data_IF_634333612343
#
_entry.id   IF_634333612343
#
_cell.length_a   1.000
_cell.length_b   1.000
_cell.length_c   1.000
_cell.angle_alpha   90.00
_cell.angle_beta   90.00
_cell.angle_gamma   90.00
#
_symmetry.space_group_name_H-M   'P 1'
#
loop_
_entity.id
_entity.type
_entity.pdbx_description
1 polymer ?
#
# COMPACT_ATOMS: atom_id res chain seq x y z
N UNK A 1 2.02 -10.39 -0.59
CA UNK A 1 2.54 -9.26 0.01
C UNK A 1 3.36 -8.19 0.19
N UNK A 2 4.61 -8.26 0.20
CA UNK A 2 5.85 -7.62 0.02
C UNK A 2 6.26 -6.59 -1.20
N UNK A 3 5.34 -7.42 -2.52
CA UNK A 3 5.14 -6.76 -4.04
C UNK A 3 4.81 -5.42 -3.78
N UNK A 4 3.06 -5.58 -2.92
CA UNK A 4 2.39 -4.45 -2.69
C UNK A 4 2.70 -3.21 -1.65
N UNK A 5 3.78 -3.28 -0.51
CA UNK A 5 4.58 -2.71 0.03
C UNK A 5 6.03 -1.95 -0.78
N UNK A 6 6.29 -2.82 -1.88
CA UNK A 6 7.83 -2.23 -2.58
C UNK A 6 6.87 -1.26 -3.34
N UNK A 7 5.79 -1.49 -3.88
CA UNK A 7 5.23 -0.41 -4.71
C UNK A 7 4.43 0.93 -4.20
N UNK A 8 4.18 0.61 -2.89
CA UNK A 8 3.27 1.46 -2.06
C UNK A 8 4.31 2.20 -1.05
N UNK A 9 5.53 1.75 -0.16
CA UNK A 9 6.72 2.79 0.18
C UNK A 9 7.34 3.42 -0.15
N UNK A 10 7.62 3.29 -1.27
CA UNK A 10 8.26 5.05 -1.95
C UNK A 10 7.30 5.91 -2.46
N UNK A 11 6.22 5.39 -2.75
CA UNK A 11 5.18 6.52 -3.44
C UNK A 11 4.26 7.35 -1.85
N UNK A 12 4.14 6.49 -1.47
CA UNK A 12 3.89 7.26 0.19
C UNK A 12 4.67 7.95 0.63
N UNK A 13 5.38 7.28 0.89
CA UNK A 13 6.91 8.08 1.17
C UNK A 13 7.43 9.56 0.57
N UNK A 14 7.42 9.49 -0.75
CA UNK A 14 7.96 10.80 -1.55
C UNK A 14 7.08 11.38 -1.47
N UNK A 15 5.89 11.07 -2.19
CA UNK A 15 4.53 11.56 -2.55
C UNK A 15 3.48 11.94 -1.19
N UNK A 16 2.50 10.99 -1.18
CA UNK A 16 1.59 11.10 -0.05
C UNK A 16 2.04 11.79 1.15
N UNK A 17 3.46 11.49 1.99
CA UNK A 17 3.65 12.15 3.12
C UNK A 17 3.72 13.47 3.02
N UNK A 18 5.02 13.93 1.99
CA UNK A 18 5.01 15.32 2.19
C UNK A 18 4.01 16.21 1.97
N UNK A 19 3.13 15.94 1.05
CA UNK A 19 1.60 16.35 0.82
C UNK A 19 1.03 16.49 2.43
N UNK A 20 0.79 15.46 2.70
CA UNK A 20 -0.43 15.39 4.17
C UNK A 20 0.67 16.04 5.28
N UNK A 21 1.88 16.15 5.14
CA UNK A 21 2.94 17.08 6.03
C UNK A 21 2.57 18.61 6.06
N UNK A 22 2.78 18.97 4.70
CA UNK A 22 2.34 20.11 4.53
C UNK A 22 1.06 21.02 4.78
N UNK A 23 -0.05 19.94 4.24
CA UNK A 23 -1.52 20.05 4.81
C UNK A 23 -2.03 20.49 5.73
N UNK A 24 -1.06 20.11 6.99
CA UNK A 24 -0.72 19.24 8.66
C UNK A 24 -0.79 20.77 8.88
N UNK A 25 0.97 20.91 8.36
CA UNK A 25 2.04 22.66 9.17
C UNK A 25 1.07 23.78 9.00
N UNK A 26 0.42 23.75 7.90
CA UNK A 26 -0.69 24.91 7.51
C UNK A 26 -1.80 24.73 7.91
N UNK A 27 -2.48 24.03 8.81
CA UNK A 27 -3.27 23.94 9.17
C UNK A 27 -4.14 25.55 9.89
N UNK A 28 -3.02 25.74 11.01
CA UNK A 28 -3.03 26.65 12.10
C UNK A 28 -3.11 28.20 11.42
N UNK A 29 -1.94 27.98 10.37
CA UNK A 29 -1.82 29.59 9.90
C UNK A 29 -2.62 30.17 8.85
N UNK A 30 -3.29 29.01 8.34
CA UNK A 30 -4.59 28.68 7.00
C UNK A 30 -6.11 29.23 7.99
N UNK A 31 -5.50 28.96 9.24
CA UNK A 31 -7.14 29.53 10.05
C UNK A 31 -7.34 31.57 9.61
N UNK A 32 -6.10 31.85 9.96
CA UNK A 32 -6.11 33.55 9.93
C UNK A 32 -6.07 34.05 8.81
N UNK A 33 -5.15 33.15 7.06
CA UNK A 33 -5.14 33.86 6.01
C UNK A 33 -5.79 32.57 5.03
N UNK A 34 -6.42 33.66 4.35
CA UNK A 34 -7.47 33.03 3.59
C UNK A 34 -6.67 32.86 2.36
N UNK A 35 -5.51 33.13 1.44
CA UNK A 35 -4.82 32.47 0.45
C UNK A 35 -4.28 31.37 0.71
N UNK A 36 -3.46 31.70 1.96
CA UNK A 36 -2.68 30.08 2.56
C UNK A 36 -3.63 29.27 2.44
N UNK A 37 -5.25 29.22 2.69
CA UNK A 37 -5.99 28.49 2.95
C UNK A 37 -6.29 27.58 1.77
N UNK A 38 -6.85 28.35 0.79
CA UNK A 38 -6.84 28.53 -0.81
C UNK A 38 -5.51 27.53 -1.47
N UNK A 39 -4.65 27.81 -1.03
CA UNK A 39 -3.40 26.83 -1.35
C UNK A 39 -3.78 25.27 -0.58
N UNK A 40 -3.88 25.15 0.80
CA UNK A 40 -3.91 24.15 1.66
C UNK A 40 -5.26 23.42 1.06
N UNK A 41 -6.23 23.66 0.67
CA UNK A 41 -7.37 23.06 -0.40
C UNK A 41 -6.24 22.21 -1.42
N UNK A 42 -5.98 23.19 -2.37
CA UNK A 42 -5.33 23.09 -3.48
C UNK A 42 -4.13 21.47 -3.05
N UNK A 43 -3.49 21.66 -2.18
CA UNK A 43 -2.26 20.82 -1.51
C UNK A 43 -3.16 19.14 -1.14
N UNK A 44 -4.50 19.43 -0.29
CA UNK A 44 -5.42 18.55 -0.08
C UNK A 44 -6.07 18.15 -1.29
N UNK A 45 -6.23 18.44 -2.40
CA UNK A 45 -6.60 18.02 -3.43
C UNK A 45 -5.31 17.02 -4.04
N UNK A 46 -4.28 17.66 -4.37
CA UNK A 46 -3.28 16.93 -4.61
C UNK A 46 -2.84 15.35 -3.64
N UNK A 47 -2.48 15.44 -2.21
CA UNK A 47 -2.84 14.63 -1.57
C UNK A 47 -4.03 13.27 -1.89
N UNK A 48 -4.58 13.70 -2.16
CA UNK A 48 -6.12 13.01 -2.26
C UNK A 48 -5.99 12.11 -3.96
N UNK A 49 -5.28 12.88 -5.01
CA UNK A 49 -4.73 12.06 -6.18
C UNK A 49 -3.67 11.48 -6.18
N UNK A 50 -2.99 11.79 -5.05
CA UNK A 50 -1.45 11.13 -5.15
C UNK A 50 -2.18 9.81 -4.28
N UNK A 51 -3.05 9.65 -3.75
CA UNK A 51 -3.32 8.65 -2.69
C UNK A 51 -4.18 7.55 -3.67
N UNK A 52 -5.18 8.30 -4.64
CA UNK A 52 -5.50 7.36 -5.72
C UNK A 52 -4.46 6.76 -6.42
N UNK A 53 -3.61 7.57 -7.10
CA UNK A 53 -3.17 7.09 -8.01
C UNK A 53 -2.06 5.73 -7.39
N UNK A 54 -2.04 5.72 -6.20
CA UNK A 54 -1.41 4.76 -5.04
C UNK A 54 -2.46 3.58 -4.88
N UNK A 55 -3.31 3.69 -4.90
CA UNK A 55 -4.77 2.80 -4.85
C UNK A 55 -4.63 1.88 -6.38
N UNK A 56 -4.62 2.83 -7.84
CA UNK A 56 -4.69 2.29 -8.99
C UNK A 56 -3.04 1.25 -9.06
N UNK A 57 -2.21 1.31 -8.81
CA UNK A 57 -1.05 0.46 -8.84
C UNK A 57 -0.92 -0.48 -7.96
N UNK A 58 -1.62 -0.01 -6.47
CA UNK A 58 -1.65 -1.50 -6.05
C UNK A 58 -2.94 -2.25 -6.25
N UNK A 59 -4.01 -1.51 -7.22
CA UNK A 59 -4.65 -2.41 -8.03
C UNK A 59 -4.11 -3.84 -9.06
N UNK A 60 -3.60 -2.79 -9.55
CA UNK A 60 -2.81 -3.51 -11.25
C UNK A 60 -1.66 -4.80 -10.55
N UNK A 61 -0.61 -4.39 -9.41
CA UNK A 61 -0.48 -5.14 -8.90
C UNK A 61 -0.83 -6.16 -8.11
N UNK A 62 -2.72 -6.06 -7.41
CA UNK A 62 -2.71 -7.43 -7.09
C UNK A 62 -3.68 -8.19 -7.86
N UNK A 63 -3.81 -7.36 -9.64
CA UNK A 63 -4.24 -8.35 -10.79
C UNK A 63 -3.69 -9.04 -10.94
N UNK A 64 -2.43 -9.32 -11.04
CA UNK A 64 -1.42 -9.98 -11.59
C UNK A 64 -1.66 -11.47 -10.29
N UNK A 65 -2.37 -10.86 -9.04
CA UNK A 65 -1.90 -12.15 -8.10
C UNK A 65 -2.98 -13.31 -8.83
N UNK A 66 -2.24 -14.20 -8.45
CA UNK A 66 -3.44 -15.85 -9.03
C UNK A 66 -4.51 -15.41 -8.84
N UNK A 67 -5.36 -15.11 -9.50
CA UNK A 67 -7.27 -15.44 -9.12
C UNK A 67 -7.24 -17.23 -8.67
N UNK A 68 -6.41 -17.63 -7.31
CA UNK A 68 -6.85 -18.93 -7.06
C UNK A 68 -8.37 -19.35 -6.91
N UNK A 69 -8.83 -19.57 -7.66
CA UNK A 69 -9.74 -20.23 -7.43
C UNK A 69 -9.92 -21.19 -6.06
N UNK A 70 -10.96 -20.94 -4.97
CA UNK A 70 -10.80 -21.29 -3.45
C UNK A 70 -10.23 -22.67 -3.24
N UNK A 71 -10.15 -23.43 -4.35
CA UNK A 71 -9.74 -24.85 -3.83
C UNK A 71 -8.11 -25.20 -4.47
N UNK A 72 -7.25 -23.91 -4.44
CA UNK A 72 -5.69 -23.99 -4.01
C UNK A 72 -5.14 -23.30 -2.82
N UNK A 73 -5.25 -22.95 -2.10
CA UNK A 73 -5.05 -22.58 -0.65
C UNK A 73 -3.18 -22.66 -0.42
N UNK A 74 -2.66 -23.61 -1.07
CA UNK A 74 -1.08 -23.51 -1.22
C UNK A 74 -0.55 -22.46 -2.08
N UNK A 75 -1.11 -22.35 -3.34
CA UNK A 75 -0.99 -21.82 -4.56
C UNK A 75 -0.91 -20.02 -3.77
N UNK A 76 -2.48 -19.76 -3.11
CA UNK A 76 -2.86 -19.07 -2.74
C UNK A 76 -1.66 -18.28 -1.37
N UNK A 77 -1.16 -18.96 -0.90
CA UNK A 77 0.23 -19.29 0.23
C UNK A 77 1.15 -18.45 -0.34
N UNK A 78 1.80 -19.51 -1.17
CA UNK A 78 3.10 -19.27 -1.90
C UNK A 78 3.15 -18.04 -2.49
N UNK A 79 2.12 -17.40 -3.65
CA UNK A 79 1.68 -15.42 -3.89
C UNK A 79 2.07 -14.61 -2.99
N UNK A 80 1.55 -15.22 -1.20
CA UNK A 80 1.38 -14.45 -0.05
C UNK A 80 2.55 -14.28 -0.14
N UNK A 81 3.62 -15.38 -0.07
CA UNK A 81 4.83 -15.58 0.92
C UNK A 81 6.22 -15.06 -0.36
N UNK A 82 6.08 -15.05 -1.48
CA UNK A 82 6.76 -15.30 -2.43
C UNK A 82 8.15 -14.41 -1.89
N UNK A 83 7.63 -13.20 -1.50
CA UNK A 83 8.51 -12.31 -1.09
C UNK A 83 8.82 -12.56 -0.04
N UNK A 84 8.48 -13.43 1.50
CA UNK A 84 9.14 -13.85 2.48
C UNK A 84 9.84 -14.90 2.31
N UNK A 85 9.82 -15.49 1.15
CA UNK A 85 9.82 -17.33 1.17
C UNK A 85 11.64 -17.06 1.44
N UNK A 86 12.21 -16.00 0.98
CA UNK A 86 13.60 -15.88 1.58
C UNK A 86 14.33 -15.51 2.40
N UNK A 87 13.10 -15.41 4.03
CA UNK A 87 13.31 -14.83 5.12
C UNK A 87 13.43 -16.13 5.89
N UNK A 88 12.23 -17.06 5.45
CA UNK A 88 12.28 -18.18 6.78
C UNK A 88 11.66 -19.34 5.97
N UNK A 89 12.42 -20.44 5.30
CA UNK A 89 11.98 -21.42 4.73
C UNK A 89 11.18 -22.42 5.47
N UNK A 90 11.41 -22.54 6.44
CA UNK A 90 10.62 -23.42 7.79
C UNK A 90 9.46 -23.45 8.26
N UNK A 91 9.22 -21.49 8.31
CA UNK A 91 7.92 -21.04 8.71
C UNK A 91 6.84 -21.14 7.38
N UNK A 92 7.70 -21.00 6.36
CA UNK A 92 6.99 -21.17 5.11
C UNK A 92 6.40 -23.32 5.28
N UNK A 93 6.88 -23.51 5.51
CA UNK A 93 6.65 -25.30 5.46
C UNK A 93 5.71 -25.75 6.69
N UNK A 94 5.68 -25.21 7.28
CA UNK A 94 4.84 -25.18 8.82
C UNK A 94 3.65 -24.34 8.42
N UNK A 95 3.49 -23.65 7.57
CA UNK A 95 2.44 -22.78 7.23
C UNK A 95 1.50 -23.82 5.70
N UNK A 96 2.65 -24.51 5.30
CA UNK A 96 1.99 -25.24 3.99
C UNK A 96 1.36 -26.57 4.58
N UNK A 97 2.15 -26.90 5.98
CA UNK A 97 1.64 -27.77 6.37
C UNK A 97 -0.03 -28.03 7.03
N UNK A 98 0.05 -26.78 7.55
CA UNK A 98 -1.62 -26.36 8.25
C UNK A 98 -2.32 -25.70 7.75
N UNK A 99 -2.52 -25.62 6.42
CA UNK A 99 -2.93 -25.26 4.85
C UNK A 99 -3.75 -26.46 4.67
N UNK A 100 -2.89 -27.34 4.31
CA UNK A 100 -3.03 -28.20 3.25
C UNK A 100 -4.62 -29.50 4.24
N UNK A 101 -4.00 -29.31 5.49
CA UNK A 101 -4.40 -30.35 6.66
C UNK A 101 -4.05 -31.85 6.50
N UNK A 102 -3.73 -32.53 7.85
CA UNK A 102 -3.50 -34.19 7.73
C UNK A 102 -4.18 -34.65 7.01
#
# INVERSE_FOLDING_TARGET
MQQLRSVAEPWDADVVRPLRALRVNWKVVAADDRELNALREQVKALELEAERHLLVRLERSAQSWPQCEATDLSAWLEGVTAGAAHLDRDALHQLRVAVTGT
#
